data_IF_099547028464
#
_entry.id   IF_099547028464
#
_cell.length_a   1.000
_cell.length_b   1.000
_cell.length_c   1.000
_cell.angle_alpha   90.00
_cell.angle_beta   90.00
_cell.angle_gamma   90.00
#
_symmetry.space_group_name_H-M   'P 1'
#
loop_
_entity.id
_entity.type
_entity.pdbx_description
1 polymer ?
#
# COMPACT_ATOMS: atom_id res chain seq x y z
N UNK A 1 -0.41 -39.76 -58.52
CA UNK A 1 -0.61 -40.48 -57.53
C UNK A 1 0.42 -40.40 -56.31
N UNK A 2 0.24 -40.27 -54.84
CA UNK A 2 0.42 -40.60 -53.33
C UNK A 2 -0.40 -40.08 -52.40
N UNK A 3 -1.24 -41.08 -51.87
CA UNK A 3 -1.90 -41.06 -50.81
C UNK A 3 -1.71 -42.35 -50.25
N UNK A 4 -0.64 -42.06 -49.13
CA UNK A 4 -0.48 -42.98 -47.85
C UNK A 4 0.00 -41.93 -46.85
N UNK A 5 0.21 -41.68 -46.03
CA UNK A 5 -0.69 -42.32 -44.33
C UNK A 5 0.39 -42.69 -43.46
N UNK A 6 -0.13 -41.56 -42.28
CA UNK A 6 0.49 -41.86 -40.67
C UNK A 6 -0.25 -40.73 -40.12
N UNK A 7 -1.08 -41.18 -39.64
CA UNK A 7 -2.64 -41.17 -39.08
C UNK A 7 -1.71 -41.47 -37.59
N UNK A 8 -0.98 -41.05 -36.88
CA UNK A 8 -0.17 -41.87 -35.55
C UNK A 8 -0.82 -40.83 -34.38
N UNK A 9 -2.08 -41.68 -33.66
CA UNK A 9 -2.29 -41.22 -32.74
C UNK A 9 -1.53 -42.07 -31.21
N UNK A 10 -1.12 -40.69 -30.71
CA UNK A 10 -0.06 -40.70 -29.74
C UNK A 10 -1.34 -40.45 -28.11
N UNK A 11 -2.05 -41.88 -28.20
CA UNK A 11 -2.19 -42.20 -26.93
C UNK A 11 -1.24 -42.94 -25.80
N UNK A 12 -1.62 -41.98 -25.03
CA UNK A 12 -0.94 -41.84 -24.06
C UNK A 12 -1.80 -42.44 -22.98
N UNK A 13 -1.69 -43.61 -22.44
CA UNK A 13 -2.49 -43.91 -21.50
C UNK A 13 -2.15 -43.45 -20.04
N UNK A 14 -3.11 -43.04 -18.92
CA UNK A 14 -3.20 -41.93 -17.84
C UNK A 14 -3.41 -43.42 -17.10
N UNK A 15 -2.24 -43.44 -15.64
CA UNK A 15 -2.80 -44.25 -14.66
C UNK A 15 -3.89 -44.12 -13.89
N UNK A 16 -4.77 -44.76 -13.86
CA UNK A 16 -5.48 -45.71 -12.56
C UNK A 16 -4.63 -45.64 -11.61
N UNK A 17 -4.46 -44.72 -9.92
CA UNK A 17 -4.24 -44.83 -8.77
C UNK A 17 -5.38 -44.27 -7.95
N UNK A 18 -5.73 -44.76 -6.74
CA UNK A 18 -6.67 -44.51 -5.70
C UNK A 18 -5.81 -43.86 -4.98
N UNK A 19 -5.62 -42.92 -4.11
CA UNK A 19 -5.77 -42.24 -3.07
C UNK A 19 -6.75 -41.88 -2.66
N UNK A 20 -7.73 -42.36 -1.91
CA UNK A 20 -9.13 -42.14 -1.11
C UNK A 20 -8.11 -41.93 -0.28
N UNK A 21 -7.72 -40.86 0.53
CA UNK A 21 -7.69 -40.47 2.17
C UNK A 21 -8.66 -40.04 2.91
N UNK A 22 -9.07 -40.35 4.00
CA UNK A 22 -10.42 -40.09 4.69
C UNK A 22 -10.66 -38.97 5.27
N UNK A 23 -11.65 -38.29 5.05
CA UNK A 23 -12.16 -36.84 6.11
C UNK A 23 -11.87 -37.48 7.49
N UNK A 24 -11.45 -37.61 8.42
CA UNK A 24 -11.79 -36.99 10.08
C UNK A 24 -11.83 -36.17 10.61
N UNK A 25 -13.32 -35.66 11.12
CA UNK A 25 -14.16 -34.73 11.47
C UNK A 25 -13.96 -34.81 12.74
N UNK A 26 -12.80 -33.55 13.08
CA UNK A 26 -12.62 -33.27 14.65
C UNK A 26 -13.69 -32.45 15.18
N UNK A 27 -15.17 -32.82 15.75
CA UNK A 27 -15.89 -31.70 16.64
C UNK A 27 -15.18 -31.61 18.22
N UNK A 28 -16.00 -30.38 18.22
CA UNK A 28 -16.31 -30.13 19.76
C UNK A 28 -14.83 -30.66 20.95
N UNK A 29 -14.25 -29.49 22.03
CA UNK A 29 -14.56 -28.39 22.58
C UNK A 29 -13.92 -28.05 23.48
N UNK A 30 -13.84 -27.12 24.59
CA UNK A 30 -15.35 -26.68 25.48
C UNK A 30 -14.26 -25.09 25.40
N UNK A 31 -15.62 -23.98 25.87
CA UNK A 31 -15.55 -23.08 25.99
C UNK A 31 -15.31 -22.62 27.51
N UNK A 32 -14.25 -21.98 28.01
CA UNK A 32 -14.10 -21.50 29.36
C UNK A 32 -13.37 -20.22 29.92
N UNK A 33 -14.31 -18.97 30.41
CA UNK A 33 -13.78 -18.15 30.79
C UNK A 33 -13.31 -17.62 31.98
N UNK A 34 -12.73 -15.84 32.49
CA UNK A 34 -12.71 -15.44 33.41
C UNK A 34 -11.58 -16.45 34.27
N UNK A 35 -11.09 -15.11 35.44
CA UNK A 35 -11.21 -14.06 35.43
C UNK A 35 -9.95 -13.43 35.90
N UNK A 36 -9.89 -11.86 35.53
CA UNK A 36 -8.20 -11.02 36.30
C UNK A 36 -9.05 -10.59 37.51
N UNK A 37 -7.92 -10.53 38.41
CA UNK A 37 -7.41 -9.92 39.42
C UNK A 37 -6.63 -9.97 40.06
N UNK A 38 -6.13 -8.15 39.80
CA UNK A 38 -5.46 -7.34 40.67
C UNK A 38 -4.17 -7.58 41.73
N UNK A 39 -3.01 -6.77 41.02
CA UNK A 39 -2.14 -6.07 42.33
C UNK A 39 -1.82 -6.12 43.10
N UNK A 40 -0.64 -6.60 44.01
CA UNK A 40 0.04 -6.50 45.14
C UNK A 40 0.80 -5.02 45.19
N UNK A 41 0.27 -4.43 46.25
CA UNK A 41 0.57 -3.51 47.15
C UNK A 41 1.42 -3.66 48.25
N UNK A 42 2.71 -3.85 47.86
CA UNK A 42 3.44 -3.72 49.16
C UNK A 42 3.46 -2.98 50.09
N UNK A 43 2.59 -2.06 50.87
CA UNK A 43 3.15 -1.59 51.67
C UNK A 43 5.01 -1.36 52.79
N UNK A 44 5.50 -0.21 52.89
CA UNK A 44 6.91 0.03 53.83
C UNK A 44 6.52 0.56 54.16
N UNK A 45 6.48 -0.09 55.58
CA UNK A 45 6.37 1.13 56.68
C UNK A 45 7.54 1.41 57.77
N UNK A 46 7.26 3.03 57.98
CA UNK A 46 7.89 4.21 58.64
C UNK A 46 8.54 3.94 59.66
N UNK A 47 9.87 3.54 59.63
CA UNK A 47 10.73 3.62 61.08
C UNK A 47 11.84 4.78 61.03
N UNK A 48 11.65 5.88 61.75
CA UNK A 48 12.61 7.73 62.01
C UNK A 48 13.70 6.86 63.31
N UNK A 49 15.01 7.41 62.73
CA UNK A 49 16.04 7.44 63.62
C UNK A 49 17.28 8.25 63.40
N UNK A 50 17.36 9.42 63.02
CA UNK A 50 18.40 10.55 63.14
C UNK A 50 19.34 10.39 64.47
N UNK A 51 20.36 11.18 64.67
CA UNK A 51 21.36 11.79 63.14
C UNK A 51 22.71 11.31 63.42
N UNK A 52 22.94 11.46 62.14
CA UNK A 52 24.73 11.89 62.70
C UNK A 52 25.20 12.64 60.86
N UNK A 53 26.09 13.72 61.08
CA UNK A 53 26.31 14.85 59.88
C UNK A 53 27.72 14.01 58.96
N UNK A 54 26.94 13.95 57.69
CA UNK A 54 28.40 13.34 56.75
C UNK A 54 27.83 14.31 55.64
N UNK A 55 28.89 14.95 55.16
CA UNK A 55 28.74 16.00 53.88
C UNK A 55 27.87 15.84 52.57
N UNK A 56 27.06 16.45 51.99
CA UNK A 56 26.13 16.13 51.40
C UNK A 56 27.45 15.75 49.79
N UNK A 57 27.59 14.40 49.19
CA UNK A 57 27.62 14.14 47.84
C UNK A 57 27.37 14.35 46.65
N UNK A 58 27.01 15.65 45.83
CA UNK A 58 25.92 15.75 44.69
C UNK A 58 26.49 14.60 44.26
N UNK A 59 25.44 13.59 44.02
CA UNK A 59 25.33 12.75 42.89
C UNK A 59 24.70 13.68 41.59
N UNK A 60 25.80 13.52 40.62
CA UNK A 60 25.42 13.86 39.31
C UNK A 60 24.81 13.02 38.90
N UNK A 61 23.30 13.30 38.66
CA UNK A 61 22.43 12.75 37.37
C UNK A 61 23.22 12.52 36.28
N UNK A 62 23.73 11.51 36.11
CA UNK A 62 24.11 11.56 34.32
C UNK A 62 22.95 10.83 33.66
N UNK A 63 22.25 11.78 33.30
CA UNK A 63 21.23 11.40 32.46
C UNK A 63 21.62 11.29 31.10
N UNK A 64 22.42 9.94 30.71
CA UNK A 64 23.24 9.26 29.63
C UNK A 64 21.51 9.16 28.69
N UNK A 65 21.25 10.68 27.69
CA UNK A 65 20.68 10.34 26.62
C UNK A 65 20.85 8.76 26.13
N UNK A 66 20.59 7.53 26.15
CA UNK A 66 20.56 6.70 25.29
C UNK A 66 19.74 7.12 23.60
N UNK A 67 20.49 7.14 22.72
CA UNK A 67 19.76 7.42 21.16
C UNK A 67 18.23 6.77 21.32
N UNK A 68 17.62 7.47 20.73
CA UNK A 68 16.64 6.23 20.51
C UNK A 68 16.85 5.25 19.23
N UNK A 69 16.15 4.10 19.69
CA UNK A 69 16.54 2.64 19.08
C UNK A 69 16.32 2.71 17.67
N UNK A 70 16.85 2.34 16.85
CA UNK A 70 17.02 2.39 15.37
C UNK A 70 15.69 1.75 15.04
N UNK A 71 14.66 2.51 14.80
CA UNK A 71 12.87 2.09 13.97
C UNK A 71 13.34 0.68 13.74
N UNK A 72 12.66 0.05 13.52
CA UNK A 72 12.40 -1.45 13.21
C UNK A 72 12.75 -1.37 11.87
N UNK A 73 13.63 -1.98 10.94
CA UNK A 73 13.54 -1.57 9.74
C UNK A 73 11.73 -1.85 8.79
N UNK A 74 11.46 -1.57 8.12
CA UNK A 74 10.08 -1.82 7.38
C UNK A 74 10.22 -3.88 7.10
N UNK A 75 9.15 -4.29 7.33
CA UNK A 75 9.49 -5.69 6.76
C UNK A 75 9.87 -5.65 5.55
N UNK A 76 10.96 -6.40 5.42
CA UNK A 76 11.07 -7.03 3.60
C UNK A 76 10.09 -7.67 3.58
N UNK A 77 8.78 -7.52 2.78
CA UNK A 77 7.88 -8.86 2.28
C UNK A 77 8.88 -8.96 1.30
N UNK A 78 9.12 -10.23 1.23
CA UNK A 78 9.41 -10.80 -0.71
C UNK A 78 8.29 -11.17 -0.96
N UNK A 79 8.03 -10.53 -2.11
CA UNK A 79 6.68 -11.40 -2.63
C UNK A 79 7.05 -12.47 -3.43
N UNK A 80 5.91 -12.95 -2.94
CA UNK A 80 6.08 -14.92 -3.52
C UNK A 80 5.77 -15.02 -4.74
N UNK A 81 7.14 -16.21 -5.07
CA UNK A 81 7.23 -16.89 -6.65
C UNK A 81 5.47 -17.01 -7.27
N UNK A 82 4.76 -16.41 -8.24
CA UNK A 82 3.68 -17.21 -8.80
C UNK A 82 2.69 -15.51 -8.75
N UNK A 83 3.54 -14.09 -9.07
CA UNK A 83 2.78 -12.97 -9.02
C UNK A 83 2.37 -11.91 -10.29
N UNK A 84 2.86 -13.30 -10.99
CA UNK A 84 3.28 -13.34 -12.89
C UNK A 84 1.64 -12.84 -13.24
N UNK A 85 0.83 -13.51 -13.13
CA UNK A 85 -0.45 -13.46 -13.44
C UNK A 85 -1.49 -12.65 -12.52
N UNK A 86 -2.39 -11.43 -13.19
CA UNK A 86 -3.04 -10.45 -12.75
C UNK A 86 -4.29 -11.12 -11.38
N UNK A 87 -4.25 -12.48 -11.68
CA UNK A 87 -5.88 -13.45 -11.14
C UNK A 87 -5.02 -13.58 -9.81
N UNK A 88 -3.49 -14.23 -10.10
CA UNK A 88 -2.61 -14.18 -8.62
C UNK A 88 -1.74 -13.59 -8.24
N UNK A 89 -1.62 -12.13 -8.30
CA UNK A 89 -1.75 -10.95 -7.76
C UNK A 89 -1.92 -10.98 -6.37
N UNK A 90 -0.49 -10.86 -5.37
CA UNK A 90 -0.72 -11.08 -3.77
C UNK A 90 -1.46 -9.28 -3.72
N UNK A 91 -2.01 -9.58 -2.22
CA UNK A 91 -2.71 -8.56 -1.87
C UNK A 91 -1.48 -7.86 -1.22
N UNK A 92 -0.94 -6.49 -0.74
CA UNK A 92 -0.27 -5.65 -0.37
C UNK A 92 -0.70 -4.73 0.04
N UNK A 93 -0.25 -4.10 1.55
CA UNK A 93 -0.59 -2.65 2.63
C UNK A 93 0.62 -1.86 2.07
N UNK A 94 0.35 -0.54 3.04
CA UNK A 94 1.51 0.51 3.18
C UNK A 94 2.70 -0.71 3.16
N UNK A 95 4.37 -0.34 2.88
CA UNK A 95 5.58 -1.22 3.23
C UNK A 95 6.38 -1.10 2.12
N UNK A 96 7.62 -1.90 1.74
CA UNK A 96 8.26 -1.84 1.30
C UNK A 96 8.34 -3.50 1.05
N UNK A 97 8.04 -3.75 -0.11
CA UNK A 97 8.53 -5.03 -1.13
C UNK A 97 9.52 -5.07 -2.03
N UNK A 98 10.15 -6.23 -1.99
CA UNK A 98 11.27 -6.18 -2.54
C UNK A 98 10.34 -7.68 -3.67
N UNK A 99 10.75 -7.82 -5.30
CA UNK A 99 10.42 -8.14 -6.60
C UNK A 99 11.26 -8.32 -7.48
N UNK A 100 11.22 -9.24 -8.48
CA UNK A 100 11.52 -9.21 -10.10
C UNK A 100 10.76 -9.89 -11.01
N UNK A 101 11.06 -8.81 -12.28
CA UNK A 101 10.21 -9.60 -13.56
C UNK A 101 11.22 -10.82 -14.10
N UNK A 102 12.58 -11.07 -13.56
CA UNK A 102 12.90 -12.22 -14.33
C UNK A 102 12.78 -13.04 -14.39
N UNK A 103 12.10 -13.94 -15.88
CA UNK A 103 11.64 -15.49 -15.94
C UNK A 103 10.31 -15.47 -15.87
N UNK A 104 9.20 -14.01 -15.58
CA UNK A 104 8.08 -14.12 -15.76
C UNK A 104 7.46 -13.76 -17.20
N UNK A 105 6.27 -13.76 -17.31
CA UNK A 105 5.57 -13.78 -18.42
C UNK A 105 4.89 -12.70 -19.13
N UNK A 106 5.01 -11.81 -20.54
CA UNK A 106 4.07 -10.82 -21.18
C UNK A 106 3.21 -10.49 -21.25
N UNK A 107 2.11 -9.48 -20.37
CA UNK A 107 0.64 -9.14 -20.08
C UNK A 107 -0.16 -8.35 -20.94
N UNK A 108 0.78 -8.55 -22.09
CA UNK A 108 0.17 -7.49 -23.42
C UNK A 108 -0.88 -7.99 -23.77
N UNK A 109 -1.83 -9.07 -23.50
CA UNK A 109 -3.39 -9.11 -23.95
C UNK A 109 -4.06 -8.61 -22.63
N UNK A 110 -3.84 -8.52 -20.77
CA UNK A 110 -4.60 -7.91 -20.04
C UNK A 110 -4.73 -6.91 -19.78
N UNK A 111 -3.32 -5.55 -19.63
CA UNK A 111 -3.64 -4.59 -19.99
C UNK A 111 -3.45 -3.13 -20.60
N UNK A 112 -4.38 -3.43 -21.71
CA UNK A 112 -4.74 -2.30 -22.37
C UNK A 112 -4.87 -1.18 -22.22
N UNK A 113 -5.96 -1.46 -21.29
CA UNK A 113 -6.51 0.00 -21.18
C UNK A 113 -6.07 1.86 -20.98
N UNK A 114 -5.09 1.32 -21.03
CA UNK A 114 -3.87 2.59 -20.59
C UNK A 114 -3.36 3.70 -22.02
N UNK A 115 -4.54 2.94 -23.22
CA UNK A 115 -3.77 2.99 -24.34
C UNK A 115 -1.65 2.90 -24.44
N UNK A 116 -1.88 2.01 -23.82
CA UNK A 116 -0.22 1.24 -23.93
C UNK A 116 -0.04 -0.28 -24.41
N UNK A 117 1.28 -0.20 -24.86
CA UNK A 117 1.30 -1.80 -24.88
C UNK A 117 2.69 -2.33 -23.72
N UNK A 118 2.15 -2.88 -22.97
CA UNK A 118 2.97 -3.75 -22.28
C UNK A 118 3.89 -5.08 -23.07
N UNK A 119 5.28 -4.77 -23.10
CA UNK A 119 6.16 -5.39 -24.40
C UNK A 119 7.35 -6.21 -23.44
N UNK A 120 7.19 -6.61 -21.79
CA UNK A 120 8.20 -6.53 -20.98
C UNK A 120 7.22 -7.81 -19.99
N UNK A 121 8.33 -8.52 -19.01
CA UNK A 121 7.64 -9.27 -18.51
C UNK A 121 7.22 -8.81 -16.99
N UNK A 122 6.09 -8.49 -16.55
CA UNK A 122 5.49 -8.02 -14.97
C UNK A 122 5.27 -8.36 -13.81
N UNK A 123 5.11 -7.62 -12.94
CA UNK A 123 4.79 -8.07 -11.70
C UNK A 123 3.40 -7.43 -11.48
N UNK A 124 2.31 -8.48 -10.66
CA UNK A 124 1.55 -7.67 -10.16
C UNK A 124 0.84 -7.67 -8.68
N UNK A 125 0.60 -6.54 -8.04
CA UNK A 125 -0.25 -6.62 -6.75
C UNK A 125 -1.44 -6.11 -7.06
N UNK A 126 -2.35 -6.03 -5.63
CA UNK A 126 -3.21 -5.57 -5.23
C UNK A 126 -3.49 -4.92 -4.17
N UNK A 127 -4.36 -3.93 -4.37
CA UNK A 127 -4.23 -3.10 -3.03
C UNK A 127 -5.86 -2.47 -2.62
N UNK A 128 -6.15 -2.23 -1.71
CA UNK A 128 -7.51 -2.09 -1.12
C UNK A 128 -7.36 -0.44 -0.70
N UNK A 129 -8.05 0.09 -1.77
CA UNK A 129 -8.08 1.88 -1.34
C UNK A 129 -8.78 1.78 -0.33
N UNK A 130 -8.08 2.61 0.71
CA UNK A 130 -7.75 3.68 2.25
C UNK A 130 -9.05 4.86 2.24
N UNK A 131 -9.18 5.57 1.03
CA UNK A 131 -9.86 7.07 0.96
C UNK A 131 -8.82 7.82 0.47
N UNK A 132 -7.72 7.65 1.10
CA UNK A 132 -6.44 8.58 0.79
C UNK A 132 -5.63 8.74 -0.18
N UNK A 133 -5.33 9.87 -0.69
CA UNK A 133 -4.12 9.42 -1.70
C UNK A 133 -2.74 8.66 -1.61
N UNK A 134 -2.84 8.01 -2.32
CA UNK A 134 -1.63 7.08 -2.14
C UNK A 134 -0.14 7.30 -3.20
N UNK A 135 0.72 6.42 -2.84
CA UNK A 135 2.25 6.47 -3.39
C UNK A 135 2.67 4.98 -4.02
N UNK A 136 2.88 4.78 -5.09
CA UNK A 136 3.79 3.76 -5.17
C UNK A 136 5.13 4.26 -5.75
N UNK A 137 6.12 3.56 -5.39
CA UNK A 137 7.91 4.35 -5.65
C UNK A 137 8.65 3.19 -5.95
N UNK A 138 9.23 3.28 -6.90
CA UNK A 138 10.02 2.13 -7.35
C UNK A 138 11.80 2.48 -7.06
N UNK A 139 11.84 4.13 -6.80
CA UNK A 139 13.09 4.95 -6.38
C UNK A 139 13.85 3.52 -5.64
N UNK A 140 14.05 2.74 -5.29
CA UNK A 140 14.70 2.18 -4.91
C UNK A 140 16.09 1.73 -4.77
N UNK A 141 17.25 1.65 -4.47
CA UNK A 141 18.21 1.39 -4.75
C UNK A 141 18.74 -0.57 -4.93
N UNK A 142 17.42 -1.23 -4.62
CA UNK A 142 17.12 -2.19 -5.19
C UNK A 142 16.56 -2.49 -6.64
N UNK A 143 16.50 -1.34 -7.10
CA UNK A 143 15.71 -0.94 -8.52
C UNK A 143 17.16 -1.06 -9.10
N UNK A 144 16.87 -2.46 -10.14
CA UNK A 144 18.23 -2.30 -11.30
C UNK A 144 18.18 -2.15 -12.96
N UNK A 145 16.63 -1.76 -13.16
CA UNK A 145 16.19 -1.30 -14.22
C UNK A 145 15.78 -0.36 -14.58
N UNK A 146 15.27 -0.46 -15.72
CA UNK A 146 14.38 0.62 -16.83
C UNK A 146 12.93 0.67 -16.32
N UNK A 147 11.88 1.08 -15.51
CA UNK A 147 10.70 0.81 -15.18
C UNK A 147 9.79 1.12 -15.95
N UNK A 148 8.72 0.71 -15.72
CA UNK A 148 7.27 1.00 -16.26
C UNK A 148 6.53 0.96 -14.74
N UNK A 149 5.32 1.15 -14.56
CA UNK A 149 4.45 0.90 -13.55
C UNK A 149 3.08 1.85 -13.67
N UNK A 150 2.09 0.88 -14.09
CA UNK A 150 0.80 0.73 -14.09
C UNK A 150 -0.28 0.54 -13.15
N UNK A 151 -1.34 1.24 -13.22
CA UNK A 151 -2.62 1.12 -11.96
C UNK A 151 -3.71 1.19 -12.71
N UNK A 152 -4.65 0.11 -12.07
CA UNK A 152 -5.82 -0.34 -12.71
C UNK A 152 -6.66 -0.80 -11.85
N UNK A 153 -7.59 -0.72 -12.39
CA UNK A 153 -9.56 -0.74 -11.20
C UNK A 153 -10.26 -1.92 -12.36
N UNK A 154 -11.19 -2.36 -11.94
CA UNK A 154 -12.07 -3.47 -12.57
C UNK A 154 -11.46 -4.86 -12.18
N UNK A 155 -11.52 -6.28 -13.03
CA UNK A 155 -11.03 -7.22 -12.82
C UNK A 155 -10.35 -7.38 -13.64
N UNK A 156 -9.40 -8.81 -13.56
CA UNK A 156 -8.48 -9.23 -14.36
C UNK A 156 -9.46 -9.85 -15.94
N UNK A 157 -9.26 -9.48 -17.02
CA UNK A 157 -10.00 -9.96 -18.02
C UNK A 157 -10.98 -8.52 -18.20
N UNK A 158 -10.84 -7.42 -17.51
CA UNK A 158 -11.82 -6.54 -17.36
C UNK A 158 -11.14 -4.97 -16.82
N UNK A 159 -9.93 -4.58 -16.94
CA UNK A 159 -9.35 -3.67 -16.27
C UNK A 159 -9.46 -2.29 -16.80
N UNK A 160 -9.61 -0.97 -15.98
CA UNK A 160 -10.32 0.25 -16.49
C UNK A 160 -8.61 0.97 -15.91
N UNK A 161 -8.06 1.91 -16.65
CA UNK A 161 -6.76 2.43 -16.46
C UNK A 161 -6.88 3.10 -15.52
N UNK A 162 -6.46 3.71 -14.10
CA UNK A 162 -6.46 4.45 -13.23
C UNK A 162 -4.71 5.70 -13.76
N UNK A 163 -3.55 5.09 -13.96
CA UNK A 163 -2.99 5.89 -14.28
C UNK A 163 -1.36 4.89 -14.69
N UNK A 164 -0.66 5.51 -15.66
CA UNK A 164 0.71 4.73 -15.84
C UNK A 164 1.80 5.40 -16.20
N UNK A 165 2.80 5.54 -15.49
CA UNK A 165 4.04 5.90 -15.68
C UNK A 165 5.44 4.93 -15.88
N UNK A 166 6.27 6.08 -16.98
CA UNK A 166 7.40 5.39 -17.16
C UNK A 166 8.90 5.86 -15.73
N UNK A 167 9.54 7.01 -16.30
CA UNK A 167 10.49 7.65 -15.75
C UNK A 167 9.89 8.51 -14.81
N UNK A 168 10.53 9.07 -13.66
CA UNK A 168 10.36 9.75 -12.38
C UNK A 168 11.09 10.75 -12.43
N UNK A 169 10.98 12.42 -12.78
CA UNK A 169 12.02 13.10 -12.09
C UNK A 169 12.68 12.84 -10.88
N UNK A 170 12.33 12.44 -9.69
CA UNK A 170 12.90 11.94 -7.99
C UNK A 170 13.72 11.17 -8.54
N UNK A 171 13.64 9.78 -9.73
CA UNK A 171 15.06 9.06 -9.61
C UNK A 171 15.44 8.60 -10.54
N UNK A 172 15.09 9.54 -12.12
CA UNK A 172 15.47 8.75 -13.69
C UNK A 172 14.54 8.02 -14.17
N UNK A 173 15.14 6.85 -14.32
CA UNK A 173 14.54 5.69 -15.22
C UNK A 173 13.69 4.50 -14.43
N UNK A 174 13.43 5.33 -13.22
CA UNK A 174 12.39 4.14 -12.16
C UNK A 174 10.84 5.22 -12.00
N UNK A 175 10.36 4.30 -11.70
CA UNK A 175 8.24 5.08 -11.80
C UNK A 175 8.20 5.44 -10.84
N UNK A 176 7.27 6.62 -10.38
CA UNK A 176 6.99 6.96 -9.17
C UNK A 176 4.90 7.31 -9.74
N UNK A 177 4.55 6.87 -9.34
CA UNK A 177 3.22 6.66 -9.39
C UNK A 177 2.26 7.56 -8.12
N UNK A 178 1.13 8.48 -8.17
CA UNK A 178 0.89 8.60 -7.13
C UNK A 178 -1.17 8.59 -7.74
N UNK A 179 -2.16 8.12 -6.97
CA UNK A 179 -3.40 8.40 -6.91
C UNK A 179 -4.38 8.35 -5.97
N UNK A 180 -5.36 9.09 -6.72
CA UNK A 180 -6.80 9.41 -5.27
C UNK A 180 -7.18 7.55 -5.26
N UNK A 181 -6.69 6.94 -4.04
CA UNK A 181 -7.46 5.87 -3.79
C UNK A 181 -8.96 5.61 -3.39
N UNK A 182 -9.94 5.35 -3.54
CA UNK A 182 -10.86 5.07 -2.84
C UNK A 182 -11.47 4.26 -2.05
N UNK A 183 -11.86 4.44 -1.02
CA UNK A 183 -11.92 3.52 0.24
C UNK A 183 -12.38 2.42 -0.25
N UNK A 184 -12.07 1.50 0.25
CA UNK A 184 -13.04 0.01 0.13
C UNK A 184 -12.92 -0.67 -2.09
N UNK A 185 -12.11 0.15 -2.88
CA UNK A 185 -11.58 -0.52 -3.96
C UNK A 185 -10.52 -1.38 -4.52
N UNK A 186 -10.87 -2.05 -4.86
CA UNK A 186 -9.50 -2.79 -5.49
C UNK A 186 -8.93 -2.17 -6.57
N UNK A 187 -7.79 -1.79 -6.28
CA UNK A 187 -6.93 -1.49 -7.72
C UNK A 187 -5.25 -2.61 -7.78
N UNK A 188 -5.29 -2.83 -9.12
CA UNK A 188 -4.31 -3.28 -9.40
C UNK A 188 -2.99 -2.89 -9.42
N UNK A 189 -1.80 -3.19 -9.24
CA UNK A 189 -0.41 -2.48 -9.62
C UNK A 189 -0.11 -3.15 -10.77
N UNK A 190 0.67 -2.96 -11.63
CA UNK A 190 1.50 -3.69 -12.77
C UNK A 190 2.81 -3.36 -12.69
N UNK A 191 4.20 -3.60 -11.92
CA UNK A 191 5.29 -3.34 -12.08
C UNK A 191 6.25 -3.98 -13.37
N UNK A 192 6.08 -3.11 -14.45
CA UNK A 192 7.36 -3.99 -15.81
C UNK A 192 8.34 -3.04 -15.77
N UNK A 193 8.71 -3.10 -17.30
CA UNK A 193 9.98 -2.49 -17.58
C UNK A 193 9.63 -1.49 -18.90
N UNK A 194 10.48 -0.81 -19.19
CA UNK A 194 10.59 -0.37 -20.98
C UNK A 194 11.23 -0.79 -21.97
N UNK A 195 10.24 -1.13 -23.06
CA UNK A 195 10.64 -1.80 -24.03
C UNK A 195 10.57 -3.15 -23.12
N UNK A 196 12.23 -3.56 -24.02
CA UNK A 196 12.08 -5.85 -23.48
C UNK A 196 13.21 -5.41 -22.15
N UNK A 197 12.96 -4.43 -21.30
CA UNK A 197 14.34 -4.61 -19.75
C UNK A 197 13.29 -5.47 -18.85
N UNK A 198 14.10 -6.15 -18.02
CA UNK A 198 13.49 -6.59 -16.39
C UNK A 198 14.43 -6.94 -15.35
N UNK A 199 14.23 -6.94 -14.27
CA UNK A 199 15.27 -6.62 -12.98
C UNK A 199 14.85 -7.00 -11.89
N UNK A 200 15.41 -6.60 -11.13
CA UNK A 200 15.07 -6.59 -9.43
C UNK A 200 14.51 -5.23 -9.44
N UNK A 201 13.26 -5.43 -8.51
CA UNK A 201 13.01 -3.83 -8.10
C UNK A 201 12.85 -3.65 -6.55
N UNK A 202 13.05 -2.96 -5.44
CA UNK A 202 12.21 -2.51 -4.40
C UNK A 202 11.20 -1.47 -4.87
N UNK A 203 9.82 -1.98 -4.54
CA UNK A 203 8.53 -1.19 -4.49
C UNK A 203 8.74 -0.70 -3.12
N UNK A 204 7.74 0.81 -3.18
CA UNK A 204 6.81 0.91 -1.59
C UNK A 204 6.06 1.42 -1.69
N UNK A 205 5.05 1.24 -1.14
CA UNK A 205 3.86 1.52 -0.69
C UNK A 205 3.37 2.37 0.34
N UNK A 206 3.30 3.62 0.37
CA UNK A 206 2.57 4.83 1.23
C UNK A 206 1.45 5.73 1.33
N UNK A 207 1.20 6.32 2.26
CA UNK A 207 0.04 7.05 1.93
C UNK A 207 0.68 8.57 1.14
N UNK A 208 0.09 9.34 0.47
CA UNK A 208 1.24 10.56 0.15
C UNK A 208 0.35 11.36 0.59
N UNK A 209 0.86 12.13 1.52
CA UNK A 209 0.79 13.48 1.61
C UNK A 209 1.22 14.60 1.01
N UNK A 210 1.05 15.45 0.39
CA UNK A 210 1.57 16.44 -0.47
C UNK A 210 1.99 17.10 0.49
N UNK A 211 2.96 17.66 0.13
CA UNK A 211 3.72 18.86 1.25
C UNK A 211 2.98 20.15 1.00
N UNK A 212 1.92 19.86 1.59
CA UNK A 212 0.75 21.64 1.58
C UNK A 212 1.62 22.17 2.65
N UNK A 213 2.51 23.06 2.54
CA UNK A 213 2.60 23.97 3.14
C UNK A 213 1.11 24.93 3.48
N UNK A 214 0.20 24.76 4.12
CA UNK A 214 -1.08 25.00 4.21
C UNK A 214 -0.49 26.85 3.97
N UNK A 215 -1.82 27.25 3.22
CA UNK A 215 -1.51 28.20 2.53
C UNK A 215 -1.78 29.68 3.77
N UNK A 216 -0.92 29.85 4.71
CA UNK A 216 -0.82 31.03 6.10
C UNK A 216 -2.17 31.75 6.18
N UNK A 217 -2.80 30.87 6.56
CA UNK A 217 -4.10 30.80 7.56
C UNK A 217 -4.65 32.45 7.15
N UNK A 218 -5.03 33.48 6.62
CA UNK A 218 -5.49 34.61 6.53
C UNK A 218 -5.92 34.65 7.93
N UNK A 219 -5.55 35.75 7.95
CA UNK A 219 -5.61 36.63 9.33
C UNK A 219 -7.04 36.81 9.98
N UNK A 220 -7.74 36.42 11.25
CA UNK A 220 -8.81 36.01 11.60
C UNK A 220 -8.94 37.79 11.27
N UNK A 221 -9.92 37.64 10.03
CA UNK A 221 -10.84 39.50 10.38
C UNK A 221 -11.42 39.71 11.40
N UNK A 222 -11.15 40.23 12.27
CA UNK A 222 -11.54 40.75 13.57
C UNK A 222 -12.59 41.77 12.82
N UNK A 223 -13.48 42.08 12.45
CA UNK A 223 -14.37 42.65 12.15
C UNK A 223 -15.85 42.39 12.59
N UNK A 224 -16.47 41.94 13.64
CA UNK A 224 -17.78 42.01 13.97
C UNK A 224 -18.83 42.69 13.73
N UNK A 225 -19.63 42.22 12.56
CA UNK A 225 -20.88 43.07 12.44
C UNK A 225 -21.06 43.73 13.82
N UNK A 226 -21.38 45.38 13.16
CA UNK A 226 -21.98 46.00 14.22
C UNK A 226 -23.48 45.60 14.13
N UNK A 227 -24.06 45.19 15.39
CA UNK A 227 -25.82 44.82 15.54
C UNK A 227 -26.42 46.14 14.97
N UNK A 228 -27.18 46.11 13.75
CA UNK A 228 -28.70 46.73 13.24
C UNK A 228 -29.22 45.92 12.62
N UNK A 229 -30.85 45.73 13.41
CA UNK A 229 -31.26 45.39 13.45
C UNK A 229 -32.44 45.04 11.93
N UNK A 230 -31.97 44.16 11.32
CA UNK A 230 -33.26 44.53 9.97
C UNK A 230 -33.19 43.07 9.67
N UNK A 231 -34.87 42.27 9.01
CA UNK A 231 -35.42 40.80 9.60
C UNK A 231 -34.83 40.07 8.96
N UNK A 232 -35.38 38.87 8.48
CA UNK A 232 -35.12 37.86 8.28
C UNK A 232 -36.14 37.95 6.41
N UNK A 233 -36.15 37.86 5.65
CA UNK A 233 -36.77 38.14 4.57
C UNK A 233 -36.36 36.33 3.60
N UNK A 234 -37.61 35.67 3.26
CA UNK A 234 -37.01 34.10 2.80
C UNK A 234 -35.98 34.23 2.11
N UNK A 235 -35.47 32.69 2.09
CA UNK A 235 -34.42 32.08 1.37
C UNK A 235 -35.52 31.57 -0.24
N UNK A 236 -35.51 32.42 -1.24
CA UNK A 236 -35.52 32.23 -2.33
C UNK A 236 -34.52 30.89 -2.79
N UNK A 237 -34.96 29.84 -3.42
CA UNK A 237 -34.31 28.50 -4.02
C UNK A 237 -33.67 29.69 -5.96
N UNK A 238 -32.56 29.58 -6.05
CA UNK A 238 -31.97 29.77 -7.20
C UNK A 238 -31.61 28.04 -8.31
N UNK A 239 -32.02 27.54 -9.02
CA UNK A 239 -32.69 26.75 -10.23
C UNK A 239 -31.47 27.00 -10.89
N UNK A 240 -30.61 26.66 -11.63
CA UNK A 240 -30.08 26.88 -12.70
C UNK A 240 -29.66 28.15 -12.98
N UNK A 241 -28.40 27.77 -13.89
CA UNK A 241 -27.96 28.90 -14.89
C UNK A 241 -26.31 29.66 -14.50
N UNK A 242 -25.47 28.96 -15.67
CA UNK A 242 -24.30 29.70 -16.17
C UNK A 242 -23.55 30.57 -15.31
N UNK A 243 -22.20 30.19 -15.39
CA UNK A 243 -20.57 31.01 -14.93
C UNK A 243 -20.16 31.59 -16.14
N UNK A 244 -20.07 32.38 -15.91
CA UNK A 244 -19.31 33.14 -16.71
C UNK A 244 -18.35 34.14 -16.54
N UNK A 245 -17.26 33.68 -15.64
CA UNK A 245 -16.24 34.53 -14.77
C UNK A 245 -15.17 35.22 -15.72
N UNK A 246 -15.39 36.66 -15.84
CA UNK A 246 -14.47 37.25 -16.26
C UNK A 246 -12.97 37.86 -15.60
N UNK A 247 -11.74 37.39 -15.80
CA UNK A 247 -10.72 37.58 -14.58
C UNK A 247 -10.54 39.20 -15.15
N UNK A 248 -10.31 40.37 -13.99
CA UNK A 248 -9.12 40.81 -14.09
C UNK A 248 -8.15 40.89 -13.60
#
# INVERSE_FOLDING_TARGET
DNKAALDDELKIPLPDDKLAFHLDSATSEQLETDPISLISKSTIKSIATEPSMTTPRVLQSNSTTTAPAPTPMPVTTIVPDGADLCTDAPLVTEGFYKGTTTGLDVDSTEASPCDFSISSPGVWYRFMGTGEQIRADLCSSATDYDTYMAVFTGSCGSLSCVSIVDDSSECGLSSVITWNAILGVEYKILVFGFSSRFGVFGLTISPFTANTTAPATLPPTSQAPSSQNVGCVEATLVTEGFYTGSTR
#
